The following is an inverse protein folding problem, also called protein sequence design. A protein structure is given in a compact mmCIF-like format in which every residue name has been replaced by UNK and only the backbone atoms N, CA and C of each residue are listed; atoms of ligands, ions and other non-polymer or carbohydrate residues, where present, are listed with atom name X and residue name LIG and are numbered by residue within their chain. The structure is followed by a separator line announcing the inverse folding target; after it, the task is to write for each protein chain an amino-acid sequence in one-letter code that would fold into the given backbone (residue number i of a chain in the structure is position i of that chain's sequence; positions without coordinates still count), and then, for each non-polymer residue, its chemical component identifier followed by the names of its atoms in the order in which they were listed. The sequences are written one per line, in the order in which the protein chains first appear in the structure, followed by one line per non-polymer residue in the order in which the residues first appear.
data_IF_021167090715
#
_entry.id   IF_021167090715
#
_cell.length_a   1.000
_cell.length_b   1.000
_cell.length_c   1.000
_cell.angle_alpha   90.00
_cell.angle_beta   90.00
_cell.angle_gamma   90.00
#
_symmetry.space_group_name_H-M   'P 1'
#
loop_
_entity.id
_entity.type
_entity.pdbx_description
1 polymer ?
#
# COMPACT_ATOMS: atom_id res chain seq x y z
N UNK A 1 16.19 21.27 -23.78
CA UNK A 1 16.69 20.27 -24.55
C UNK A 1 15.29 19.73 -25.59
N UNK A 2 15.12 20.08 -26.91
CA UNK A 2 14.14 19.99 -28.08
C UNK A 2 13.37 18.19 -28.36
N UNK A 3 12.38 17.90 -27.87
CA UNK A 3 11.98 16.82 -28.46
C UNK A 3 11.58 16.58 -29.64
N UNK A 4 12.41 16.39 -29.98
CA UNK A 4 12.12 16.47 -31.51
C UNK A 4 12.11 15.42 -32.70
N UNK A 5 10.77 14.56 -32.63
CA UNK A 5 10.76 13.32 -32.90
C UNK A 5 10.37 13.44 -34.45
N UNK A 6 10.94 13.66 -35.47
CA UNK A 6 10.59 13.76 -36.71
C UNK A 6 9.69 12.19 -37.23
N UNK A 7 8.62 12.64 -37.35
CA UNK A 7 7.97 11.62 -38.41
C UNK A 7 7.06 10.29 -37.99
N UNK A 8 6.96 10.09 -36.21
CA UNK A 8 6.59 8.88 -35.91
C UNK A 8 5.04 9.46 -35.69
N UNK A 9 4.69 8.82 -35.66
CA UNK A 9 2.66 9.05 -35.31
C UNK A 9 2.52 8.69 -34.00
N UNK A 10 2.46 10.29 -33.11
CA UNK A 10 1.96 9.37 -31.39
C UNK A 10 0.41 9.31 -31.52
N UNK A 11 0.37 8.69 -30.64
CA UNK A 11 -1.07 8.14 -29.81
C UNK A 11 -1.30 9.10 -29.17
N UNK A 12 -2.83 9.40 -29.19
CA UNK A 12 -3.62 10.51 -28.80
C UNK A 12 -3.93 10.16 -27.42
N UNK A 13 -4.23 10.54 -26.02
CA UNK A 13 -4.78 10.54 -24.90
C UNK A 13 -6.27 10.03 -25.25
N UNK A 14 -7.10 10.10 -26.23
CA UNK A 14 -8.08 9.75 -26.56
C UNK A 14 -7.97 8.16 -26.78
N UNK A 15 -7.78 8.11 -27.63
CA UNK A 15 -6.82 6.43 -27.68
C UNK A 15 -6.16 5.69 -26.64
N UNK A 16 -5.38 6.20 -25.99
CA UNK A 16 -5.04 5.65 -24.52
C UNK A 16 -6.21 4.96 -23.73
N UNK A 17 -7.15 6.50 -23.32
CA UNK A 17 -8.25 6.04 -22.90
C UNK A 17 -9.07 5.34 -22.65
N UNK A 18 -9.80 4.79 -24.61
CA UNK A 18 -10.24 4.23 -24.96
C UNK A 18 -9.58 2.84 -25.05
N UNK A 19 -8.09 2.48 -25.13
CA UNK A 19 -7.41 0.96 -24.96
C UNK A 19 -7.64 0.98 -23.58
N UNK A 20 -7.33 1.55 -22.51
CA UNK A 20 -7.40 1.39 -21.43
C UNK A 20 -8.94 0.91 -21.05
N UNK A 21 -9.95 1.68 -21.16
CA UNK A 21 -11.04 0.98 -20.98
C UNK A 21 -11.52 -0.27 -21.15
N UNK A 22 -10.83 -0.79 -22.53
CA UNK A 22 -11.24 -1.64 -23.28
C UNK A 22 -10.39 -2.96 -22.58
N UNK A 23 -9.36 -2.75 -22.26
CA UNK A 23 -8.48 -3.35 -21.63
C UNK A 23 -9.26 -3.92 -19.82
N UNK A 24 -9.53 -2.91 -19.11
CA UNK A 24 -10.41 -3.09 -17.67
C UNK A 24 -11.67 -3.98 -18.37
N UNK A 25 -12.19 -3.47 -18.79
CA UNK A 25 -13.40 -3.83 -18.84
C UNK A 25 -13.43 -5.87 -19.77
N UNK A 26 -12.68 -5.77 -21.22
CA UNK A 26 -12.57 -6.77 -22.00
C UNK A 26 -13.97 -6.64 -22.56
N UNK A 27 -14.70 -5.73 -22.30
CA UNK A 27 -16.04 -5.72 -23.69
C UNK A 27 -16.52 -4.22 -24.09
N UNK A 28 -16.58 -4.31 -25.38
CA UNK A 28 -16.34 -2.82 -26.12
C UNK A 28 -17.50 -2.14 -25.81
N UNK A 29 -18.67 -2.57 -25.15
CA UNK A 29 -20.20 -1.45 -24.69
C UNK A 29 -20.09 -1.57 -23.37
N UNK A 30 -19.67 -2.05 -22.87
CA UNK A 30 -19.35 -1.77 -21.33
C UNK A 30 -17.63 -0.55 -21.21
N UNK A 31 -17.33 -0.92 -22.02
CA UNK A 31 -15.86 0.50 -22.11
C UNK A 31 -16.35 1.37 -22.51
N UNK A 32 -17.06 1.11 -23.87
CA UNK A 32 -17.89 2.49 -24.07
C UNK A 32 -19.08 2.96 -23.17
N UNK A 33 -19.58 2.66 -22.31
CA UNK A 33 -20.47 2.89 -20.97
C UNK A 33 -19.63 3.73 -20.17
N UNK A 34 -18.41 3.42 -20.00
CA UNK A 34 -17.98 3.57 -18.66
C UNK A 34 -16.98 5.29 -19.43
N UNK A 35 -16.37 5.39 -20.25
CA UNK A 35 -15.78 6.57 -20.46
C UNK A 35 -16.79 7.35 -21.65
N UNK A 36 -18.21 7.29 -21.33
CA UNK A 36 -19.19 7.89 -22.23
C UNK A 36 -18.76 8.24 -23.72
N UNK A 37 -19.02 7.00 -24.69
CA UNK A 37 -18.51 6.96 -26.07
C UNK A 37 -19.07 6.37 -26.34
N UNK A 38 -19.73 6.44 -28.18
CA UNK A 38 -20.49 5.50 -28.71
C UNK A 38 -19.25 4.18 -28.95
N UNK A 39 -20.08 2.74 -28.81
CA UNK A 39 -19.22 2.01 -29.47
C UNK A 39 -18.69 1.84 -30.84
N UNK A 40 -19.05 2.01 -31.72
CA UNK A 40 -18.26 2.62 -32.93
C UNK A 40 -17.04 3.64 -32.39
N UNK A 41 -17.35 4.70 -32.52
CA UNK A 41 -16.31 6.05 -31.95
C UNK A 41 -15.34 5.16 -31.02
N UNK A 42 -15.36 4.10 -29.47
CA UNK A 42 -14.44 3.40 -28.98
C UNK A 42 -13.43 2.32 -29.95
N UNK A 43 -14.54 1.40 -30.84
CA UNK A 43 -13.62 0.59 -31.64
C UNK A 43 -12.81 1.24 -32.71
N UNK A 44 -12.93 2.70 -33.09
CA UNK A 44 -12.54 2.90 -33.75
C UNK A 44 -11.10 4.11 -33.84
N UNK A 45 -11.08 4.16 -31.87
CA UNK A 45 -10.18 4.90 -31.80
C UNK A 45 -8.58 3.78 -31.10
N UNK A 46 -9.26 2.70 -31.11
CA UNK A 46 -8.52 1.40 -30.19
C UNK A 46 -8.14 1.09 -31.64
N UNK A 47 -8.39 1.08 -32.99
CA UNK A 47 -8.20 0.69 -33.89
C UNK A 47 -7.30 1.69 -34.86
N UNK A 48 -7.20 2.60 -34.39
CA UNK A 48 -6.30 3.76 -34.37
C UNK A 48 -5.43 3.96 -33.74
N UNK A 49 -4.57 3.68 -32.80
CA UNK A 49 -4.03 3.11 -31.76
C UNK A 49 -2.75 1.94 -32.29
N UNK A 50 -3.73 0.65 -32.34
CA UNK A 50 -2.82 0.06 -33.04
C UNK A 50 -2.43 0.42 -34.40
N UNK A 51 -3.07 1.28 -35.37
CA UNK A 51 -2.59 1.48 -36.32
C UNK A 51 -1.35 2.08 -36.29
N UNK A 52 -1.39 2.91 -35.11
CA UNK A 52 -0.28 4.59 -34.53
C UNK A 52 0.95 3.48 -34.53
N UNK A 53 0.87 2.38 -33.33
CA UNK A 53 1.93 1.59 -33.04
C UNK A 53 2.21 0.36 -33.55
N UNK A 54 1.58 0.36 -34.71
CA UNK A 54 2.18 -1.09 -35.46
C UNK A 54 1.95 -2.08 -35.05
N UNK A 55 1.20 -2.35 -33.90
CA UNK A 55 0.84 -3.88 -33.13
C UNK A 55 -0.78 -4.01 -32.81
N UNK A 56 -1.00 -5.03 -33.19
CA UNK A 56 -2.05 -6.00 -32.83
C UNK A 56 -1.99 -5.88 -31.05
N UNK A 57 -3.15 -5.10 -30.51
CA UNK A 57 -3.20 -4.99 -28.74
C UNK A 57 -4.47 -6.15 -28.80
N UNK A 58 -5.21 -6.30 -29.30
CA UNK A 58 -6.47 -7.26 -28.95
C UNK A 58 -6.53 -8.43 -29.82
N UNK A 59 -7.21 -9.87 -29.38
CA UNK A 59 -7.20 -10.65 -30.31
C UNK A 59 -8.83 -10.28 -30.02
N UNK A 60 -9.49 -10.30 -30.73
CA UNK A 60 -11.31 -10.15 -31.47
C UNK A 60 -11.67 -11.93 -31.74
N UNK A 61 -12.11 -12.78 -30.95
CA UNK A 61 -13.25 -13.55 -31.03
C UNK A 61 -14.58 -13.45 -31.66
N UNK A 62 -15.66 -14.09 -32.08
CA UNK A 62 -16.97 -13.60 -32.21
C UNK A 62 -17.26 -13.43 -30.63
N UNK A 63 -16.76 -13.56 -30.13
CA UNK A 63 -17.35 -14.28 -28.50
C UNK A 63 -16.76 -13.80 -27.10
N UNK A 64 -15.54 -13.13 -27.39
CA UNK A 64 -14.69 -12.27 -26.17
C UNK A 64 -13.47 -11.39 -26.84
N UNK A 65 -13.30 -9.94 -26.25
CA UNK A 65 -12.33 -9.37 -26.04
C UNK A 65 -11.12 -10.39 -25.45
N UNK A 66 -9.67 -10.54 -25.96
CA UNK A 66 -8.66 -10.71 -25.28
C UNK A 66 -7.64 -9.51 -25.30
N UNK A 67 -7.03 -9.05 -24.31
CA UNK A 67 -5.51 -8.81 -25.00
C UNK A 67 -4.51 -9.41 -25.43
N UNK A 68 -3.82 -9.10 -26.28
CA UNK A 68 -2.57 -9.76 -26.83
C UNK A 68 -1.59 -9.53 -25.92
N UNK A 69 -0.25 -10.49 -26.23
CA UNK A 69 0.75 -10.11 -24.84
C UNK A 69 1.56 -9.29 -25.58
N UNK A 70 1.08 -8.13 -26.16
CA UNK A 70 2.05 -6.49 -26.54
C UNK A 70 0.46 -6.04 -25.91
N UNK A 71 -0.60 -5.94 -25.88
CA UNK A 71 -1.52 -5.72 -25.48
C UNK A 71 -1.50 -5.47 -23.84
N UNK A 72 -1.32 -5.96 -23.45
CA UNK A 72 -1.31 -6.19 -21.67
C UNK A 72 0.18 -5.53 -21.10
N UNK A 73 1.34 -5.01 -21.97
CA UNK A 73 2.15 -4.63 -21.79
C UNK A 73 1.46 -3.15 -22.13
N UNK A 74 1.28 -2.51 -22.92
CA UNK A 74 0.66 -1.58 -23.51
C UNK A 74 -0.25 -0.99 -22.43
N UNK A 75 -1.36 -1.91 -22.04
CA UNK A 75 -2.35 -1.50 -21.23
C UNK A 75 -1.69 -0.63 -19.85
N UNK A 76 -0.93 -1.28 -19.32
CA UNK A 76 0.25 -0.92 -18.26
C UNK A 76 0.62 0.58 -18.46
N UNK A 77 1.48 0.97 -19.71
CA UNK A 77 1.93 1.64 -20.09
C UNK A 77 1.11 3.00 -20.42
N UNK A 78 0.16 2.75 -20.99
CA UNK A 78 -1.19 3.86 -21.01
C UNK A 78 -1.96 4.13 -19.93
N UNK A 79 -2.03 3.15 -18.83
CA UNK A 79 -2.42 3.14 -17.87
C UNK A 79 -1.24 4.84 -16.99
N UNK A 80 -0.42 4.32 -17.06
CA UNK A 80 0.51 5.08 -16.60
C UNK A 80 0.72 6.86 -16.93
N UNK A 81 0.42 6.37 -18.41
CA UNK A 81 0.70 7.95 -19.04
C UNK A 81 -0.72 8.96 -18.82
N UNK A 82 -1.89 8.17 -18.68
CA UNK A 82 -3.25 8.36 -17.77
C UNK A 82 -3.40 9.34 -16.51
N UNK A 83 -2.68 8.43 -15.75
CA UNK A 83 -2.37 8.84 -14.90
C UNK A 83 -1.31 9.94 -14.23
N UNK A 84 -0.50 9.84 -14.98
CA UNK A 84 0.66 11.39 -15.33
C UNK A 84 -0.16 12.50 -15.65
N UNK A 85 -1.06 12.28 -16.53
CA UNK A 85 -2.27 13.62 -17.05
C UNK A 85 -3.03 13.97 -16.05
N UNK A 86 -3.75 13.06 -15.23
CA UNK A 86 -4.58 13.05 -14.08
C UNK A 86 -3.36 13.78 -13.07
N UNK A 87 -2.46 13.62 -12.64
CA UNK A 87 -1.13 14.41 -11.42
C UNK A 87 -1.12 15.53 -12.18
N UNK A 88 -1.03 16.23 -13.55
CA UNK A 88 -0.82 17.51 -14.04
C UNK A 88 -2.19 18.24 -13.52
N UNK A 89 -3.30 17.58 -13.81
CA UNK A 89 -4.58 18.56 -13.08
C UNK A 89 -4.29 18.85 -11.85
N UNK A 90 -4.49 17.63 -11.03
CA UNK A 90 -4.56 18.38 -9.71
C UNK A 90 -3.68 18.95 -9.24
N UNK A 91 -1.86 18.80 -9.67
CA UNK A 91 -1.04 19.46 -9.48
C UNK A 91 -1.59 20.74 -9.90
N UNK A 92 -2.35 21.56 -11.00
CA UNK A 92 -3.03 22.60 -11.06
C UNK A 92 -3.57 23.02 -9.88
N UNK A 93 -4.68 22.44 -9.82
CA UNK A 93 -5.98 22.21 -8.60
C UNK A 93 -5.21 22.89 -7.51
N UNK A 94 -4.15 22.17 -6.67
CA UNK A 94 -3.46 22.07 -5.18
C UNK A 94 -3.07 23.30 -5.21
N UNK A 95 -2.03 23.75 -6.24
CA UNK A 95 -1.93 25.41 -6.64
C UNK A 95 -2.93 26.37 -6.07
N UNK A 96 -4.11 26.17 -6.50
CA UNK A 96 -5.39 27.16 -6.74
C UNK A 96 -5.87 27.31 -4.91
N UNK A 97 -6.35 25.60 -4.42
CA UNK A 97 -6.77 25.67 -2.92
C UNK A 97 -5.87 24.33 -2.31
N UNK A 98 -5.29 24.88 -1.68
CA UNK A 98 -4.57 23.09 -0.56
C UNK A 98 -5.72 22.96 -0.06
N UNK A 99 -5.60 21.15 0.51
CA UNK A 99 -6.53 20.60 1.28
C UNK A 99 -7.53 20.93 0.77
N UNK A 100 -8.13 20.62 -0.50
CA UNK A 100 -8.97 20.36 -1.21
C UNK A 100 -8.84 19.42 -2.54
N UNK A 101 -9.98 18.63 -3.36
CA UNK A 101 -9.78 17.56 -3.80
C UNK A 101 -9.80 16.16 -3.73
N UNK A 102 -9.56 15.64 -4.43
CA UNK A 102 -9.37 14.20 -4.04
C UNK A 102 -8.07 13.83 -3.86
N UNK A 103 -7.90 12.81 -2.19
CA UNK A 103 -6.44 12.19 -1.98
C UNK A 103 -6.24 11.37 -2.00
N UNK A 104 -5.95 10.12 -3.00
CA UNK A 104 -5.51 8.67 -3.00
C UNK A 104 -4.44 8.19 -1.56
N UNK A 105 -4.63 7.44 -1.07
CA UNK A 105 -3.95 7.12 0.06
C UNK A 105 -3.82 5.79 0.51
N UNK A 106 -2.63 5.36 0.10
CA UNK A 106 -2.41 3.83 0.11
C UNK A 106 -1.69 3.57 2.08
N UNK A 107 -2.32 2.59 2.18
CA UNK A 107 -1.83 2.02 3.38
C UNK A 107 -1.94 0.77 3.32
N UNK A 108 -0.60 0.09 4.05
CA UNK A 108 -0.44 -1.22 4.16
C UNK A 108 -1.26 -1.90 5.71
N UNK A 109 -1.51 -3.48 5.05
CA UNK A 109 -2.64 -4.44 5.63
C UNK A 109 -2.17 -4.31 7.33
N UNK A 110 -1.31 -4.34 7.46
CA UNK A 110 -1.36 -4.50 8.81
C UNK A 110 -0.91 -2.81 9.45
N UNK A 111 -1.28 -2.02 9.18
CA UNK A 111 -1.58 -0.84 9.73
C UNK A 111 -3.01 0.00 9.37
N UNK A 112 -3.45 -0.70 7.91
CA UNK A 112 -4.87 0.17 8.05
C UNK A 112 -5.56 -0.04 9.11
N UNK A 113 -6.15 -1.80 9.73
CA UNK A 113 -7.00 -1.79 10.55
C UNK A 113 -7.40 -1.26 11.86
N UNK A 114 -6.16 -0.96 11.88
CA UNK A 114 -5.44 0.14 13.04
C UNK A 114 -5.45 1.29 13.69
N UNK A 115 -5.16 2.15 12.20
CA UNK A 115 -4.62 3.30 12.09
C UNK A 115 -5.54 4.23 11.24
N UNK A 116 -6.52 3.69 10.61
CA UNK A 116 -7.90 4.33 9.99
C UNK A 116 -9.01 5.40 10.37
N UNK A 117 -9.34 4.11 11.72
CA UNK A 117 -10.31 5.32 12.13
C UNK A 117 -9.46 5.95 12.78
N UNK A 118 -8.57 6.84 13.06
CA UNK A 118 -8.05 7.79 13.90
C UNK A 118 -7.47 8.64 12.57
N UNK A 119 -7.21 8.22 11.11
CA UNK A 119 -6.95 9.20 10.31
C UNK A 119 -7.97 9.39 9.35
N UNK A 120 -9.00 8.76 9.89
CA UNK A 120 -10.79 9.17 9.07
C UNK A 120 -10.92 10.34 10.00
N UNK A 121 -11.14 10.00 11.14
CA UNK A 121 -11.22 11.18 12.17
C UNK A 121 -10.35 12.45 12.06
N UNK A 122 -8.94 12.27 11.66
CA UNK A 122 -8.45 13.61 10.94
C UNK A 122 -8.87 14.27 10.23
N UNK A 123 -8.83 13.61 9.05
CA UNK A 123 -9.04 14.18 7.54
C UNK A 123 -11.12 14.84 7.75
N UNK A 124 -11.90 13.90 8.97
CA UNK A 124 -13.45 14.39 8.67
C UNK A 124 -13.19 15.99 9.38
N UNK A 125 -12.62 15.72 10.39
CA UNK A 125 -12.34 17.45 11.17
C UNK A 125 -11.42 18.54 10.92
N UNK A 126 -10.55 17.97 10.42
CA UNK A 126 -9.57 19.14 10.30
C UNK A 126 -9.58 19.16 8.07
N UNK A 127 -9.83 18.86 7.35
CA UNK A 127 -9.66 18.35 6.10
C UNK A 127 -11.03 18.41 5.74
N UNK A 128 -12.28 18.79 6.06
CA UNK A 128 -13.73 18.40 5.19
C UNK A 128 -13.95 18.89 3.98
N UNK A 129 -12.93 19.52 3.44
CA UNK A 129 -12.94 19.68 2.05
C UNK A 129 -12.19 18.57 1.07
N UNK A 130 -11.31 17.73 1.67
CA UNK A 130 -10.31 16.66 0.76
C UNK A 130 -11.33 15.38 0.87
N UNK A 131 -11.05 14.78 -0.28
CA UNK A 131 -12.29 13.63 -0.83
C UNK A 131 -11.27 12.57 -0.83
N UNK A 132 -10.77 12.32 0.27
CA UNK A 132 -10.02 10.71 0.98
C UNK A 132 -10.30 9.30 -0.18
N UNK A 133 -9.80 8.97 -0.37
CA UNK A 133 -9.76 7.08 -1.19
C UNK A 133 -8.32 6.63 -0.61
N UNK A 134 -9.47 5.92 0.30
CA UNK A 134 -8.21 4.61 1.13
C UNK A 134 -8.30 3.37 0.06
N UNK A 135 -6.56 3.10 -0.08
CA UNK A 135 -6.31 1.96 -0.85
C UNK A 135 -5.41 0.79 0.13
N UNK A 136 -5.94 -0.28 0.28
CA UNK A 136 -5.04 -1.50 1.28
C UNK A 136 -4.69 -1.78 0.27
N UNK A 137 -3.17 -1.71 -0.15
CA UNK A 137 -2.19 -3.14 -0.66
C UNK A 137 -1.31 -3.40 -0.14
N UNK A 138 -0.44 -4.19 -0.42
CA UNK A 138 1.12 -4.32 -0.28
C UNK A 138 2.04 -3.54 -0.73
N UNK A 139 3.00 -3.22 0.16
CA UNK A 139 3.75 -2.53 0.07
C UNK A 139 4.51 -2.19 -1.24
N UNK A 140 5.30 -3.56 -2.41
CA UNK A 140 5.20 -2.75 -3.64
C UNK A 140 3.85 -2.53 -4.68
N UNK A 141 2.86 -2.73 -4.14
CA UNK A 141 2.01 -2.27 -5.27
C UNK A 141 1.43 -1.04 -4.86
N UNK A 142 1.84 -0.81 -3.54
CA UNK A 142 1.47 0.88 -2.93
C UNK A 142 2.73 1.69 -3.53
N UNK A 143 3.83 1.47 -3.90
CA UNK A 143 4.85 2.25 -4.10
C UNK A 143 5.20 2.22 -6.02
N UNK A 144 4.34 1.12 -6.48
CA UNK A 144 4.13 1.45 -8.33
C UNK A 144 2.55 2.36 -8.40
N UNK A 145 1.99 2.21 -7.22
CA UNK A 145 0.58 3.22 -7.64
C UNK A 145 1.22 4.56 -7.33
N UNK A 146 1.70 4.45 -6.21
CA UNK A 146 2.14 5.82 -5.93
C UNK A 146 3.69 6.73 -7.29
N UNK A 147 4.73 5.99 -7.75
CA UNK A 147 5.55 6.20 -8.76
C UNK A 147 4.91 6.23 -10.28
N UNK A 148 3.41 5.96 -10.46
CA UNK A 148 2.06 5.77 -11.29
C UNK A 148 1.39 7.19 -11.08
N UNK A 149 1.32 7.84 -10.30
CA UNK A 149 0.48 9.23 -9.83
C UNK A 149 -0.96 8.53 -9.31
N UNK A 150 -1.13 7.25 -9.18
CA UNK A 150 -2.56 6.62 -9.09
C UNK A 150 -2.82 6.29 -7.57
N UNK A 151 -1.72 6.91 -6.76
CA UNK A 151 -1.83 7.20 -5.10
C UNK A 151 -1.09 8.50 -5.28
N UNK A 152 -1.31 9.07 -4.24
CA UNK A 152 -0.52 10.89 -4.09
C UNK A 152 0.00 10.57 -2.79
N UNK A 153 -0.24 9.42 -1.94
CA UNK A 153 0.13 9.27 -0.23
C UNK A 153 0.42 8.24 0.34
N UNK A 154 1.50 7.45 0.52
CA UNK A 154 1.70 6.49 1.42
C UNK A 154 1.14 6.33 2.84
N UNK A 155 1.02 5.33 3.37
CA UNK A 155 1.38 4.85 5.41
C UNK A 155 1.28 3.73 5.22
N UNK A 156 3.03 3.46 5.99
CA UNK A 156 3.68 2.23 5.26
C UNK A 156 4.83 2.47 6.75
N UNK A 157 5.26 0.91 6.78
CA UNK A 157 6.78 1.15 7.39
C UNK A 157 7.86 1.20 6.58
N UNK A 158 8.58 2.49 7.15
CA UNK A 158 9.60 2.89 6.30
C UNK A 158 11.10 2.29 7.41
N UNK A 159 12.66 1.85 6.66
CA UNK A 159 12.94 2.77 5.25
C UNK A 159 12.24 1.82 4.27
N UNK A 160 12.28 2.59 3.43
CA UNK A 160 11.64 2.09 2.26
C UNK A 160 13.46 1.72 0.81
N UNK A 161 13.86 2.48 1.43
CA UNK A 161 15.37 2.72 0.37
C UNK A 161 14.76 3.10 -0.73
N UNK A 162 13.95 3.28 -1.22
CA UNK A 162 13.16 3.96 -2.83
C UNK A 162 13.36 5.23 -3.52
N UNK A 163 14.32 5.44 -4.37
CA UNK A 163 14.83 7.06 -4.82
C UNK A 163 13.65 7.30 -5.38
N UNK A 164 13.09 8.72 -5.06
CA UNK A 164 12.16 9.70 -5.54
C UNK A 164 11.37 9.27 -4.77
N UNK A 165 11.46 8.80 -3.44
CA UNK A 165 10.20 8.85 -2.42
C UNK A 165 10.47 9.42 -1.33
N UNK A 166 9.92 10.67 -0.55
CA UNK A 166 10.58 10.70 0.60
C UNK A 166 9.55 10.47 1.35
N UNK A 167 10.16 10.35 2.55
CA UNK A 167 9.42 9.76 3.77
C UNK A 167 8.98 10.51 4.77
N UNK A 168 8.12 10.77 5.68
CA UNK A 168 7.59 11.68 6.71
C UNK A 168 7.51 10.73 8.02
N UNK A 169 8.21 10.61 8.63
CA UNK A 169 8.26 9.96 9.90
C UNK A 169 7.13 10.35 10.55
N UNK A 170 5.79 9.53 11.36
CA UNK A 170 4.86 9.78 12.05
C UNK A 170 4.73 9.56 13.39
N UNK A 171 5.23 8.13 13.98
CA UNK A 171 5.55 7.62 14.69
C UNK A 171 5.94 5.87 14.44
N UNK A 172 7.16 5.67 16.10
CA UNK A 172 7.35 4.18 16.39
C UNK A 172 6.80 3.45 17.44
N UNK A 173 6.50 2.24 16.80
CA UNK A 173 5.84 1.11 17.82
C UNK A 173 6.60 0.09 17.99
N UNK A 174 6.57 -0.27 18.88
CA UNK A 174 7.37 -1.71 19.24
C UNK A 174 6.10 -2.90 18.93
N UNK A 175 7.14 -4.29 18.21
CA UNK A 175 6.51 -5.31 18.55
C UNK A 175 6.21 -6.16 20.18
N UNK A 176 5.56 -7.06 19.96
CA UNK A 176 4.87 -7.81 21.19
C UNK A 176 5.05 -9.11 20.46
N UNK A 177 5.18 -10.27 21.71
CA UNK A 177 5.31 -11.56 21.50
C UNK A 177 3.48 -11.77 21.76
N UNK A 178 3.19 -12.39 20.95
CA UNK A 178 1.66 -12.91 21.18
C UNK A 178 1.76 -14.78 20.62
N UNK A 179 1.40 -15.15 22.21
CA UNK A 179 1.41 -16.45 22.02
C UNK A 179 -0.44 -16.81 22.64
N UNK A 180 -0.46 -18.42 22.91
CA UNK A 180 -1.14 -19.32 23.46
C UNK A 180 -0.70 -19.21 25.04
N UNK A 181 -2.11 -19.04 25.59
CA UNK A 181 -1.74 -18.64 26.70
C UNK A 181 -1.34 -19.58 28.04
N UNK A 182 -1.26 -20.62 27.43
CA UNK A 182 -0.36 -21.93 28.03
C UNK A 182 1.37 -21.76 28.03
N UNK A 183 1.72 -20.74 27.04
CA UNK A 183 3.02 -20.93 26.40
C UNK A 183 3.63 -20.14 27.62
N UNK A 184 5.14 -20.62 27.84
CA UNK A 184 6.26 -20.23 28.64
C UNK A 184 6.17 -18.54 28.76
N UNK A 185 6.13 -18.54 27.86
CA UNK A 185 6.13 -16.67 27.57
C UNK A 185 4.97 -15.74 27.80
N UNK A 186 4.39 -16.40 27.96
CA UNK A 186 3.19 -15.81 28.14
C UNK A 186 3.13 -14.67 29.58
N UNK A 187 2.70 -13.99 29.44
CA UNK A 187 2.61 -12.42 30.23
C UNK A 187 3.85 -12.34 30.85
N UNK A 188 4.73 -12.43 30.65
CA UNK A 188 6.41 -11.91 30.40
C UNK A 188 6.39 -10.42 30.19
N UNK A 189 6.93 -9.87 30.87
CA UNK A 189 7.21 -8.15 30.22
C UNK A 189 8.91 -7.81 30.20
N UNK A 190 9.49 -8.90 30.41
CA UNK A 190 11.04 -8.46 30.27
C UNK A 190 11.93 -9.54 29.36
N UNK A 191 11.24 -9.98 28.14
CA UNK A 191 12.07 -11.17 27.49
C UNK A 191 12.79 -10.44 26.38
N UNK A 192 13.89 -11.36 26.88
CA UNK A 192 15.13 -10.83 25.84
C UNK A 192 15.14 -11.90 24.74
N UNK A 193 15.31 -10.53 23.67
CA UNK A 193 15.34 -11.09 22.27
C UNK A 193 15.58 -12.12 21.70
N UNK A 194 16.50 -12.96 22.31
CA UNK A 194 16.93 -14.18 22.12
C UNK A 194 16.39 -15.50 22.87
N UNK A 195 15.11 -15.32 23.41
CA UNK A 195 14.24 -16.23 23.50
C UNK A 195 13.32 -16.36 22.54
N UNK A 196 13.72 -15.59 21.13
CA UNK A 196 12.62 -15.90 19.60
C UNK A 196 13.68 -16.83 19.07
N UNK A 197 14.97 -17.53 19.36
CA UNK A 197 15.84 -18.48 18.70
C UNK A 197 15.26 -19.90 19.13
N UNK A 198 14.26 -20.35 19.60
CA UNK A 198 13.93 -21.65 19.70
C UNK A 198 12.21 -21.70 19.57
N UNK A 199 11.59 -20.86 18.79
CA UNK A 199 10.37 -20.54 18.89
C UNK A 199 9.80 -21.16 17.78
N UNK A 200 8.61 -21.15 17.63
CA UNK A 200 7.99 -22.24 16.11
C UNK A 200 6.77 -20.37 15.81
N UNK A 201 8.13 -19.53 15.20
CA UNK A 201 7.22 -18.47 14.96
C UNK A 201 6.21 -18.71 13.46
N UNK A 202 5.47 -17.83 13.73
CA UNK A 202 3.94 -17.75 12.80
C UNK A 202 4.48 -16.61 11.65
N UNK A 203 4.41 -16.59 10.34
CA UNK A 203 4.67 -15.42 9.72
C UNK A 203 3.74 -14.91 9.03
N UNK A 204 3.27 -14.01 8.70
CA UNK A 204 2.68 -13.48 6.99
C UNK A 204 3.07 -13.46 5.60
N UNK A 205 2.35 -14.12 4.62
CA UNK A 205 2.74 -14.39 3.39
C UNK A 205 4.40 -13.06 2.80
N UNK A 206 4.63 -13.72 1.41
CA UNK A 206 5.62 -13.22 0.82
C UNK A 206 5.02 -11.43 0.55
N UNK A 207 5.76 -10.75 0.79
CA UNK A 207 4.75 -9.20 0.19
C UNK A 207 4.65 -8.36 1.31
N UNK A 208 4.25 -9.11 2.72
CA UNK A 208 4.41 -8.29 3.56
C UNK A 208 5.36 -7.40 4.32
N UNK A 209 5.85 -6.83 4.80
CA UNK A 209 7.37 -5.82 5.22
C UNK A 209 7.21 -6.35 6.81
N UNK A 210 5.95 -6.80 7.49
CA UNK A 210 5.62 -7.07 8.71
C UNK A 210 6.94 -8.59 8.67
N UNK A 211 6.76 -9.44 7.81
CA UNK A 211 7.71 -10.59 7.77
C UNK A 211 8.78 -10.48 7.18
N UNK A 212 9.17 -9.79 6.86
CA UNK A 212 10.50 -9.41 6.93
C UNK A 212 11.14 -8.58 8.19
N UNK A 213 10.39 -7.48 8.61
CA UNK A 213 10.82 -7.32 9.90
C UNK A 213 10.57 -8.18 10.85
N UNK A 214 10.01 -9.38 11.04
CA UNK A 214 9.28 -10.25 11.87
C UNK A 214 11.56 -10.85 11.71
N UNK A 215 11.11 -11.25 10.60
CA UNK A 215 12.46 -12.36 9.99
C UNK A 215 13.95 -11.73 10.62
N UNK A 216 13.89 -10.18 10.50
CA UNK A 216 14.88 -8.91 10.81
C UNK A 216 15.44 -9.35 12.32
N UNK A 217 14.48 -9.17 12.84
CA UNK A 217 14.58 -9.13 14.52
C UNK A 217 14.42 -11.00 15.29
N UNK A 218 14.45 -11.62 14.61
CA UNK A 218 14.87 -13.05 14.46
C UNK A 218 16.35 -13.21 14.21
N UNK A 219 17.23 -12.95 13.05
CA UNK A 219 18.09 -13.00 12.45
C UNK A 219 18.70 -12.31 13.86
N UNK A 220 18.27 -11.00 14.32
CA UNK A 220 19.42 -10.65 14.97
C UNK A 220 19.09 -10.90 16.57
N UNK A 221 18.61 -11.79 16.80
CA UNK A 221 18.48 -12.66 18.20
C UNK A 221 19.13 -14.29 17.44
N UNK A 222 19.93 -14.11 16.74
CA UNK A 222 20.98 -15.08 16.85
C UNK A 222 20.08 -16.60 15.54
N UNK A 223 18.86 -16.47 15.86
CA UNK A 223 18.31 -17.06 14.75
C UNK A 223 18.73 -17.53 13.12
N UNK A 224 19.22 -18.79 12.69
CA UNK A 224 19.82 -18.96 11.73
C UNK A 224 18.66 -19.28 10.33
N UNK A 225 18.53 -18.59 9.40
CA UNK A 225 17.65 -18.17 8.24
C UNK A 225 17.62 -19.94 7.92
N UNK A 226 16.29 -19.96 8.19
CA UNK A 226 15.64 -21.91 7.45
C UNK A 226 15.05 -22.22 8.47
N UNK A 227 14.84 -22.12 9.85
CA UNK A 227 14.22 -22.57 10.61
C UNK A 227 12.76 -22.59 10.44
N UNK A 228 12.35 -23.74 9.87
CA UNK A 228 10.76 -23.92 9.52
C UNK A 228 9.73 -22.97 9.82
N UNK A 229 9.02 -22.09 8.65
CA UNK A 229 8.26 -21.42 9.04
C UNK A 229 7.21 -22.23 8.04
N UNK A 230 7.04 -22.99 8.45
CA UNK A 230 5.51 -23.96 8.36
C UNK A 230 4.50 -23.53 7.86
N UNK A 231 4.19 -22.90 8.10
CA UNK A 231 2.63 -22.01 8.12
C UNK A 231 2.42 -20.43 7.70
N UNK A 232 1.80 -20.02 7.04
CA UNK A 232 1.79 -19.09 6.91
C UNK A 232 0.74 -18.32 6.81
N UNK A 233 0.47 -17.01 7.14
CA UNK A 233 -0.88 -16.06 6.68
C UNK A 233 -1.03 -15.41 6.02
N UNK A 234 -2.29 -14.92 5.18
CA UNK A 234 -2.21 -13.59 3.87
C UNK A 234 -2.94 -12.36 4.87
N UNK A 235 -3.41 -12.67 5.99
CA UNK A 235 -3.48 -11.48 6.95
C UNK A 235 -3.55 -11.72 8.68
N UNK A 236 -3.46 -10.58 8.95
CA UNK A 236 -2.94 -10.35 10.34
C UNK A 236 -4.13 -11.04 11.49
N UNK A 237 -5.13 -11.02 11.34
CA UNK A 237 -6.23 -11.72 11.64
C UNK A 237 -6.47 -13.20 11.85
N UNK A 238 -5.91 -13.61 10.46
CA UNK A 238 -5.72 -14.98 10.34
C UNK A 238 -4.67 -15.78 11.25
N UNK A 239 -3.39 -14.93 10.92
CA UNK A 239 -2.11 -15.58 11.73
C UNK A 239 -2.61 -15.24 13.23
N UNK A 240 -3.47 -14.58 13.57
CA UNK A 240 -3.73 -14.54 15.19
C UNK A 240 -4.30 -16.06 15.66
N UNK A 241 -5.58 -16.23 15.01
CA UNK A 241 -5.92 -17.45 15.26
C UNK A 241 -5.39 -18.46 14.76
N UNK A 242 -4.29 -18.81 13.98
CA UNK A 242 -3.23 -20.19 13.80
C UNK A 242 -2.27 -19.83 15.10
N UNK A 243 -2.39 -19.01 15.99
CA UNK A 243 -1.62 -18.39 17.16
C UNK A 243 -2.61 -19.34 18.19
N UNK A 244 -3.79 -18.69 18.15
CA UNK A 244 -5.25 -18.89 19.55
C UNK A 244 -4.96 -20.64 19.19
N UNK A 245 -4.83 -21.41 17.74
CA UNK A 245 -4.83 -22.64 18.01
C UNK A 245 -3.83 -23.33 18.42
N UNK A 246 -2.46 -22.74 18.77
CA UNK A 246 -1.87 -23.64 19.37
C UNK A 246 -0.18 -23.69 18.01
N UNK A 247 -0.51 -23.12 16.89
CA UNK A 247 0.35 -23.67 16.16
C UNK A 247 1.94 -22.96 16.36
N UNK A 248 1.94 -22.19 16.87
CA UNK A 248 3.35 -21.19 17.17
C UNK A 248 2.57 -19.78 17.80
N UNK A 249 4.15 -18.91 17.76
CA UNK A 249 3.75 -17.65 18.37
C UNK A 249 4.19 -16.74 17.17
N UNK A 250 3.94 -15.20 17.32
CA UNK A 250 4.11 -14.28 16.31
C UNK A 250 4.77 -13.14 17.13
N UNK A 251 4.81 -12.28 16.16
CA UNK A 251 5.30 -10.88 16.59
C UNK A 251 4.15 -9.84 16.01
N UNK A 252 3.45 -9.23 16.74
CA UNK A 252 2.53 -8.34 16.80
C UNK A 252 3.06 -6.92 16.98
N UNK A 253 2.60 -5.94 16.11
CA UNK A 253 2.75 -4.50 16.20
C UNK A 253 1.51 -3.66 17.20
N UNK A 254 2.29 -3.03 18.24
CA UNK A 254 1.51 -2.91 19.67
C UNK A 254 0.23 -2.23 19.16
N UNK A 255 0.12 -1.51 17.95
CA UNK A 255 -1.78 -0.52 17.92
C UNK A 255 -2.04 -1.88 17.17
N UNK A 256 -1.71 -3.17 16.90
CA UNK A 256 -2.99 -4.29 16.56
C UNK A 256 -3.30 -4.87 17.53
N UNK A 257 -2.32 -4.95 18.92
CA UNK A 257 -2.65 -6.17 19.82
C UNK A 257 -4.14 -6.26 20.90
N UNK A 258 -4.84 -4.43 20.96
CA UNK A 258 -6.06 -4.32 21.32
C UNK A 258 -6.93 -5.00 20.61
N UNK A 259 -7.33 -4.91 19.14
CA UNK A 259 -8.33 -4.77 18.05
C UNK A 259 -7.85 -7.06 18.26
N UNK A 260 -7.05 -7.49 18.02
CA UNK A 260 -6.55 -8.86 17.71
C UNK A 260 -7.16 -9.95 18.69
N UNK A 261 -6.68 -8.90 20.14
CA UNK A 261 -6.90 -10.24 20.76
C UNK A 261 -8.17 -9.66 22.17
N UNK A 262 -8.92 -8.75 21.78
CA UNK A 262 -9.84 -8.07 22.54
C UNK A 262 -11.00 -9.65 22.89
N UNK A 263 -11.68 -10.28 21.46
CA UNK A 263 -12.08 -11.63 21.75
C UNK A 263 -11.34 -12.97 21.95
N UNK A 264 -10.13 -12.87 22.22
CA UNK A 264 -9.66 -14.52 22.41
C UNK A 264 -9.22 -14.43 23.84
N UNK A 265 -9.79 -15.27 24.58
CA UNK A 265 -9.25 -15.35 25.91
C UNK A 265 -8.26 -16.67 25.89
N UNK A 266 -7.85 -17.31 24.55
CA UNK A 266 -6.57 -18.04 24.80
C UNK A 266 -5.41 -17.85 24.08
N UNK A 267 -5.53 -16.47 23.79
CA UNK A 267 -4.09 -15.49 23.89
C UNK A 267 -3.85 -15.27 25.02
N UNK A 268 -2.20 -14.96 25.01
CA UNK A 268 -1.65 -14.02 26.02
C UNK A 268 0.04 -13.06 25.63
N UNK A 269 -0.20 -12.16 26.10
CA UNK A 269 1.10 -11.84 25.09
C UNK A 269 2.53 -11.45 26.29
N UNK A 270 3.64 -11.47 25.51
CA UNK A 270 4.87 -11.57 26.02
C UNK A 270 5.50 -9.73 25.62
N UNK A 271 5.89 -9.13 26.17
CA UNK A 271 6.39 -8.03 26.17
C UNK A 271 8.07 -7.91 26.30
N UNK A 272 8.82 -7.17 25.50
CA UNK A 272 10.61 -7.47 25.29
C UNK A 272 11.09 -6.37 26.36
N UNK A 273 12.01 -6.51 26.83
CA UNK A 273 12.64 -5.50 27.37
C UNK A 273 13.54 -4.68 26.57
N UNK A 274 13.91 -3.29 27.31
CA UNK A 274 13.94 -2.65 26.44
C UNK A 274 15.42 -2.57 25.87
N UNK A 275 16.22 -1.97 24.86
CA UNK A 275 15.48 -1.78 24.02
C UNK A 275 14.55 -2.30 22.99
N UNK A 276 13.23 -2.21 22.95
CA UNK A 276 12.37 -3.43 22.07
C UNK A 276 12.60 -3.14 21.22
N UNK A 277 12.39 -4.17 20.31
CA UNK A 277 12.21 -4.60 18.68
C UNK A 277 10.97 -3.84 18.39
N UNK A 278 11.30 -2.72 17.21
CA UNK A 278 10.35 -1.36 17.00
C UNK A 278 10.09 -1.54 15.52
N UNK A 279 9.16 -1.06 14.91
CA UNK A 279 9.11 -0.18 13.73
C UNK A 279 8.84 0.81 13.67
N UNK A 280 9.01 1.82 12.60
CA UNK A 280 8.99 3.05 11.74
C UNK A 280 7.87 2.91 11.29
N UNK A 281 6.68 3.63 11.23
CA UNK A 281 5.45 4.14 10.58
C UNK A 281 5.83 5.61 10.47
N UNK A 282 5.37 6.00 8.82
CA UNK A 282 6.00 7.00 8.08
C UNK A 282 4.53 7.33 6.85
N UNK A 283 4.51 8.63 6.52
CA UNK A 283 3.66 8.75 5.43
C UNK A 283 4.89 9.08 4.23
N UNK A 284 4.59 8.59 3.02
CA UNK A 284 5.64 8.96 1.98
C UNK A 284 4.89 9.40 0.82
N UNK A 285 5.42 9.99 0.21
CA UNK A 285 5.19 11.10 -0.77
C UNK A 285 6.39 10.56 -2.27
N UNK A 286 5.75 11.32 -3.45
CA UNK A 286 7.10 11.37 -4.11
C UNK A 286 7.69 12.65 -4.33
N UNK A 287 8.99 12.92 -4.25
CA UNK A 287 9.85 13.53 -4.39
C UNK A 287 9.81 14.31 -5.21
N UNK A 288 9.19 15.81 -4.93
CA UNK A 288 8.90 16.98 -5.79
C UNK A 288 7.24 17.33 -6.21
N UNK A 289 6.73 16.41 -5.53
CA UNK A 289 5.37 16.18 -5.38
C UNK A 289 5.09 18.59 -5.41
N UNK A 290 4.41 18.98 -5.90
CA UNK A 290 3.55 20.26 -5.63
C UNK A 290 2.97 20.34 -4.46
N UNK A 291 1.86 19.13 -3.81
CA UNK A 291 1.37 19.46 -2.54
C UNK A 291 2.61 19.22 -1.38
N UNK A 292 3.92 18.91 -1.72
CA UNK A 292 4.42 18.98 -0.89
C UNK A 292 4.28 19.26 0.84
N UNK A 293 3.84 20.35 1.11
CA UNK A 293 4.10 21.46 2.22
C UNK A 293 2.47 20.90 2.55
N UNK A 294 1.51 20.57 1.90
CA UNK A 294 0.31 19.54 2.17
C UNK A 294 0.04 18.46 3.01
N UNK A 295 1.09 17.63 2.46
CA UNK A 295 1.37 16.77 2.92
C UNK A 295 2.26 16.76 4.19
N UNK A 296 2.83 17.49 4.59
CA UNK A 296 3.75 17.61 5.81
C UNK A 296 3.29 18.23 6.95
N UNK A 297 1.98 18.82 6.01
CA UNK A 297 0.97 19.53 7.40
C UNK A 297 0.63 18.51 7.80
N UNK A 298 -0.17 17.36 6.75
CA UNK A 298 -0.88 16.19 7.48
C UNK A 298 -0.15 15.13 7.92
N UNK A 299 0.81 15.28 8.01
CA UNK A 299 1.74 14.04 8.72
C UNK A 299 1.67 14.62 10.59
N UNK A 300 2.71 16.24 10.37
CA UNK A 300 2.17 16.61 11.60
C UNK A 300 1.04 16.57 12.45
N UNK A 301 0.00 16.66 11.79
CA UNK A 301 -1.42 16.60 12.21
C UNK A 301 -1.71 14.94 12.37
N UNK A 302 -0.89 14.25 11.79
CA UNK A 302 -1.60 12.65 12.27
C UNK A 302 -0.56 12.43 13.29
N UNK A 303 0.71 12.83 13.60
CA UNK A 303 1.55 12.50 14.79
C UNK A 303 1.00 13.17 16.07
N UNK A 304 -0.25 14.18 15.75
CA UNK A 304 -0.49 14.49 17.15
C UNK A 304 -1.76 13.55 17.33
N UNK A 305 -2.71 13.18 16.22
CA UNK A 305 -3.69 12.18 16.37
C UNK A 305 -3.65 11.03 16.91
N UNK A 306 -2.16 10.40 16.63
CA UNK A 306 -2.07 8.97 17.09
C UNK A 306 -1.83 8.74 18.58
N UNK A 307 -1.02 10.53 19.54
CA UNK A 307 0.01 10.27 20.78
C UNK A 307 -1.70 9.61 21.86
N UNK A 308 -2.96 9.40 21.63
CA UNK A 308 -3.71 8.57 22.56
C UNK A 308 -2.95 6.75 22.28
N UNK A 309 -2.52 6.77 21.31
CA UNK A 309 -2.56 5.16 20.65
C UNK A 309 -1.07 5.06 21.16
N UNK A 310 -1.39 3.69 21.63
CA UNK A 310 0.46 2.57 22.57
C UNK A 310 1.78 2.88 21.51
N UNK A 311 2.32 4.36 21.38
CA UNK A 311 3.38 4.44 19.67
C UNK A 311 3.88 6.15 20.42
N UNK A 312 5.08 5.50 20.05
CA UNK A 312 5.95 7.40 19.92
C UNK A 312 5.68 8.05 18.73
N UNK A 313 5.10 9.24 19.07
CA UNK A 313 5.02 10.26 17.89
C UNK A 313 6.33 10.32 17.26
N UNK A 314 6.96 10.36 16.45
CA UNK A 314 8.44 10.83 16.36
C UNK A 314 8.62 12.71 16.05
N UNK A 315 9.70 13.09 16.35
CA UNK A 315 10.18 14.50 16.04
C UNK A 315 10.46 14.68 14.77
N UNK A 316 9.28 16.11 14.15
CA UNK A 316 9.15 16.03 12.68
C UNK A 316 10.66 16.63 12.10
#
# INVERSE_FOLDING_TARGET
MAIGNRGVKQPTLAQLRAFAAVAEHLHFRDAAAAIGMSQPALSGSVSALEETLGVQLLERTTRKVLLSPAGERIAARARGVLDSVGGLLEEAEAVRAPFTGVLRLGVIPTVAPYLLPTVLGLFHRRYPRMDLQVHEEQTATLLEGLAGGRLDLLLLAVPLGVPGVTELPVFDEDFVLLAPRGHPLAGRRDLPRDELRGLQLLLLDEGHCLRDQALDICREAGRTAGADVTTTAAGLSTLVQLVAGGLGVTLLPRTALRLETARNEHLATGYFAEPAPSRRIALAMRTGTARQEEFRAIAAALREAVRPLPVWPTDG
#
